data_IF_469351898927
#
_entry.id   IF_469351898927
#
_cell.length_a   1.000
_cell.length_b   1.000
_cell.length_c   1.000
_cell.angle_alpha   90.00
_cell.angle_beta   90.00
_cell.angle_gamma   90.00
#
_symmetry.space_group_name_H-M   'P 1'
#
loop_
_entity.id
_entity.type
_entity.pdbx_description
1 polymer ?
#
# COMPACT_ATOMS: atom_id res chain seq x y z
N UNK A 1 -1.54 73.61 -3.41
CA UNK A 1 -2.84 73.34 -3.38
C UNK A 1 -4.33 72.41 -3.93
N UNK A 2 -4.92 71.80 -3.10
CA UNK A 2 -6.11 71.31 -3.50
C UNK A 2 -5.57 69.94 -4.51
N UNK A 3 -6.41 68.56 -4.53
CA UNK A 3 -7.72 68.14 -3.39
C UNK A 3 -7.32 66.38 -3.53
N UNK A 4 -7.66 65.40 -2.67
CA UNK A 4 -7.61 64.14 -2.20
C UNK A 4 -8.07 63.40 -3.44
N UNK A 5 -7.81 61.84 -3.27
CA UNK A 5 -8.66 60.60 -3.93
C UNK A 5 -8.29 59.66 -2.45
N UNK A 6 -9.57 59.55 -1.88
CA UNK A 6 -10.10 57.87 -1.86
C UNK A 6 -8.96 56.72 -1.32
N UNK A 7 -9.14 56.08 -0.48
CA UNK A 7 -9.06 55.03 0.49
C UNK A 7 -9.69 53.53 -0.12
N UNK A 8 -9.00 52.71 -0.12
CA UNK A 8 -9.66 51.37 -0.09
C UNK A 8 -8.26 50.31 -1.05
N UNK A 9 -7.58 49.49 0.38
CA UNK A 9 -6.81 48.47 0.64
C UNK A 9 -7.21 47.41 -0.09
N UNK A 10 -6.46 46.88 -0.90
CA UNK A 10 -5.27 45.40 -0.66
C UNK A 10 -6.27 44.53 -0.52
N UNK A 11 -5.52 43.52 -1.58
CA UNK A 11 -5.88 41.53 -1.73
C UNK A 11 -4.93 41.50 -0.72
N UNK A 12 -5.01 40.61 0.13
CA UNK A 12 -5.12 38.76 -0.55
C UNK A 12 -5.10 37.74 0.82
N UNK A 13 -5.86 36.74 0.47
CA UNK A 13 -5.66 35.18 0.71
C UNK A 13 -5.97 34.83 2.49
N UNK A 14 -6.60 34.20 2.80
CA UNK A 14 -7.15 32.77 3.39
C UNK A 14 -6.82 33.20 4.99
N UNK A 15 -7.86 32.34 5.79
CA UNK A 15 -8.41 32.07 6.70
C UNK A 15 -8.25 31.25 7.10
N UNK A 16 -7.44 30.73 8.61
CA UNK A 16 -7.87 28.96 9.52
C UNK A 16 -8.65 29.61 10.76
N UNK A 17 -9.30 28.28 11.01
CA UNK A 17 -9.85 28.04 12.57
C UNK A 17 -11.37 29.03 12.61
N UNK A 18 -12.14 28.29 13.84
CA UNK A 18 -13.58 27.65 13.66
C UNK A 18 -14.83 27.86 14.38
N UNK A 19 -15.79 27.04 14.19
CA UNK A 19 -16.87 26.86 15.19
C UNK A 19 -18.37 26.43 14.96
N UNK A 20 -18.21 25.24 15.57
CA UNK A 20 -20.24 24.89 15.82
C UNK A 20 -21.43 24.58 15.28
N UNK A 21 -21.97 23.77 15.66
CA UNK A 21 -22.97 22.39 15.24
C UNK A 21 -24.33 23.19 15.04
N UNK A 22 -25.17 22.05 13.99
CA UNK A 22 -26.43 21.81 13.61
C UNK A 22 -26.68 20.43 12.78
N UNK A 23 -27.08 19.68 13.40
CA UNK A 23 -27.71 19.16 12.24
C UNK A 23 -28.73 18.26 12.65
N UNK A 24 -29.84 18.15 11.45
CA UNK A 24 -29.38 16.94 10.28
C UNK A 24 -29.82 17.06 9.03
N UNK A 25 -29.45 16.93 7.73
CA UNK A 25 -30.01 16.48 6.59
C UNK A 25 -29.67 14.60 5.91
N UNK A 26 -30.58 13.90 6.23
CA UNK A 26 -30.44 12.60 5.67
C UNK A 26 -30.23 12.50 4.39
N UNK A 27 -28.65 12.11 3.90
CA UNK A 27 -27.90 11.49 3.28
C UNK A 27 -28.04 9.81 2.79
N UNK A 28 -28.53 9.58 2.04
CA UNK A 28 -28.52 8.03 2.09
C UNK A 28 -27.08 7.39 2.01
N UNK A 29 -27.75 6.28 2.92
CA UNK A 29 -25.88 5.78 3.09
C UNK A 29 -25.95 4.79 1.40
N UNK A 30 -24.79 5.08 1.26
CA UNK A 30 -23.91 4.00 -0.09
C UNK A 30 -23.29 3.41 0.40
N UNK A 31 -23.43 1.95 0.21
CA UNK A 31 -23.21 0.32 1.13
C UNK A 31 -21.57 0.91 0.00
N UNK A 32 -20.62 1.43 1.35
CA UNK A 32 -19.36 1.70 0.78
C UNK A 32 -18.48 0.51 0.88
N UNK A 33 -18.00 -0.32 -0.10
CA UNK A 33 -17.42 -1.68 -0.40
C UNK A 33 -16.26 -1.65 0.46
N UNK A 34 -15.69 -2.40 1.99
CA UNK A 34 -14.73 -2.36 2.43
C UNK A 34 -13.59 -2.00 1.73
N UNK A 35 -12.79 -0.73 2.11
CA UNK A 35 -11.51 -0.27 1.52
C UNK A 35 -10.53 -1.31 2.10
N UNK A 36 -10.24 -2.53 1.07
CA UNK A 36 -9.48 -3.14 1.26
C UNK A 36 -8.04 -3.22 1.99
N UNK A 37 -7.61 -3.40 2.97
CA UNK A 37 -6.03 -2.76 3.78
C UNK A 37 -5.33 -3.44 2.59
N UNK A 38 -4.45 -2.86 2.28
CA UNK A 38 -3.11 -3.49 1.18
C UNK A 38 -2.54 -4.05 2.85
N UNK A 39 -2.45 -5.51 2.97
CA UNK A 39 -1.20 -5.97 3.72
C UNK A 39 0.04 -6.72 2.98
N UNK A 40 1.39 -5.84 3.41
CA UNK A 40 2.67 -5.94 3.34
C UNK A 40 3.15 -7.44 3.57
N UNK A 41 2.64 -8.19 4.46
CA UNK A 41 3.23 -9.59 5.03
C UNK A 41 2.24 -10.50 3.83
N UNK A 42 1.63 -10.46 3.04
CA UNK A 42 1.09 -11.12 2.22
C UNK A 42 1.99 -11.08 0.51
N UNK A 43 3.29 -10.57 0.79
CA UNK A 43 4.42 -11.08 -0.26
C UNK A 43 4.97 -10.34 0.15
N UNK A 44 5.88 -11.23 1.16
CA UNK A 44 6.82 -10.89 1.69
C UNK A 44 6.79 -12.61 2.94
N UNK A 45 8.27 -13.21 2.48
CA UNK A 45 8.42 -14.06 3.65
C UNK A 45 9.91 -13.49 4.55
N UNK A 46 9.94 -13.63 5.64
CA UNK A 46 10.76 -12.87 6.24
C UNK A 46 10.80 -13.46 7.73
N UNK A 47 12.42 -13.17 8.29
CA UNK A 47 12.73 -14.20 9.46
C UNK A 47 11.64 -15.58 9.58
N UNK A 48 12.30 -16.48 8.35
CA UNK A 48 11.47 -18.05 8.31
C UNK A 48 12.83 -18.99 8.49
N UNK A 49 12.42 -19.62 9.60
CA UNK A 49 13.20 -20.93 9.55
C UNK A 49 12.82 -22.38 10.05
N UNK A 50 13.36 -23.48 9.20
CA UNK A 50 13.24 -25.04 9.03
C UNK A 50 11.89 -25.41 8.91
N UNK A 51 11.13 -24.58 7.88
CA UNK A 51 9.07 -24.73 7.76
C UNK A 51 9.54 -24.74 5.88
N UNK A 52 7.91 -25.25 5.72
CA UNK A 52 7.94 -25.28 4.25
C UNK A 52 6.81 -24.23 3.80
N UNK A 53 7.21 -23.41 3.41
CA UNK A 53 6.11 -21.53 2.98
C UNK A 53 5.60 -22.14 1.35
N UNK A 54 4.26 -21.89 1.37
CA UNK A 54 3.56 -22.10 0.13
C UNK A 54 2.94 -20.73 -0.06
N UNK A 55 2.78 -20.39 -1.36
CA UNK A 55 2.17 -19.26 -2.43
C UNK A 55 1.37 -20.29 -2.92
N UNK A 56 -0.36 -20.06 -3.17
CA UNK A 56 -0.75 -21.03 -4.12
C UNK A 56 -1.36 -19.88 -5.53
N UNK A 57 -1.35 -21.00 -6.36
CA UNK A 57 -2.54 -19.93 -7.79
C UNK A 57 -2.79 -18.80 -7.38
N UNK A 58 -2.92 -17.65 -7.71
CA UNK A 58 -3.89 -16.36 -7.49
C UNK A 58 -3.47 -15.78 -6.28
N UNK A 59 -2.50 -16.17 -5.24
CA UNK A 59 -2.35 -15.60 -4.12
C UNK A 59 -1.34 -14.12 -4.17
N UNK A 60 -0.99 -14.49 -5.54
CA UNK A 60 0.20 -12.88 -5.85
C UNK A 60 -0.81 -12.44 -6.84
N UNK A 61 -1.10 -13.23 -7.61
CA UNK A 61 -1.45 -12.23 -8.88
C UNK A 61 -0.73 -10.74 -9.80
N UNK A 62 0.93 -11.83 -10.05
CA UNK A 62 1.44 -11.13 -11.01
C UNK A 62 1.86 -10.09 -10.25
N UNK A 63 1.75 -9.81 -9.00
CA UNK A 63 2.56 -8.80 -7.63
C UNK A 63 3.95 -9.25 -7.22
N UNK A 64 5.03 -8.02 -7.02
CA UNK A 64 6.19 -8.46 -6.98
C UNK A 64 6.57 -9.38 -5.46
N UNK A 65 7.14 -10.05 -5.24
CA UNK A 65 7.52 -10.84 -4.27
C UNK A 65 8.93 -10.59 -3.62
N UNK A 66 8.94 -10.49 -2.14
CA UNK A 66 9.78 -10.99 -1.91
C UNK A 66 10.42 -11.94 -0.72
N UNK A 67 11.27 -12.42 -0.90
CA UNK A 67 12.12 -13.96 0.60
C UNK A 67 13.48 -13.04 1.12
N UNK A 68 13.51 -12.93 2.80
CA UNK A 68 14.18 -12.19 3.42
C UNK A 68 14.57 -12.60 4.26
N UNK A 69 15.97 -13.01 4.54
CA UNK A 69 16.82 -13.78 6.09
C UNK A 69 15.60 -14.91 6.31
N UNK A 70 15.87 -16.20 5.80
CA UNK A 70 15.35 -17.49 5.14
C UNK A 70 16.12 -18.18 5.51
N UNK A 71 16.09 -19.21 6.81
CA UNK A 71 17.28 -20.34 6.69
C UNK A 71 16.22 -21.73 6.49
N UNK A 72 17.23 -23.02 5.93
CA UNK A 72 16.21 -24.40 6.09
C UNK A 72 14.75 -24.34 5.75
N UNK A 73 14.79 -23.52 4.68
CA UNK A 73 13.09 -23.68 4.45
C UNK A 73 12.95 -24.30 3.54
N UNK A 74 11.66 -24.48 2.96
CA UNK A 74 11.47 -25.28 1.50
C UNK A 74 10.44 -24.38 1.59
N UNK A 75 11.07 -23.57 -0.01
CA UNK A 75 9.40 -22.41 -0.62
C UNK A 75 9.27 -21.84 -1.76
N UNK A 76 7.40 -22.83 -1.87
CA UNK A 76 7.00 -22.88 -2.95
C UNK A 76 6.51 -21.64 -3.46
N UNK A 77 6.54 -20.99 -4.23
CA UNK A 77 5.86 -19.81 -4.96
C UNK A 77 5.41 -20.74 -6.38
N UNK A 78 3.84 -21.18 -5.54
CA UNK A 78 3.42 -21.47 -7.38
C UNK A 78 2.11 -20.83 -7.97
N UNK A 79 3.08 -19.43 -8.07
CA UNK A 79 2.47 -18.11 -8.84
C UNK A 79 2.91 -17.56 -9.85
N UNK A 80 1.96 -16.51 -10.43
CA UNK A 80 2.92 -15.81 -11.15
C UNK A 80 2.89 -14.81 -10.86
N UNK A 81 4.21 -14.15 -11.47
CA UNK A 81 5.20 -12.94 -9.92
C UNK A 81 5.81 -11.94 -11.08
N UNK A 82 5.30 -10.48 -11.33
CA UNK A 82 6.45 -9.49 -11.95
C UNK A 82 7.95 -9.63 -11.60
N UNK A 83 7.96 -9.92 -10.46
CA UNK A 83 9.45 -9.75 -10.13
C UNK A 83 9.83 -10.84 -8.59
N UNK A 84 10.83 -11.23 -8.50
CA UNK A 84 10.86 -12.04 -7.26
C UNK A 84 12.44 -11.47 -6.37
N UNK A 85 12.00 -10.81 -5.52
CA UNK A 85 13.69 -10.65 -4.68
C UNK A 85 14.06 -11.15 -3.90
N UNK A 86 15.41 -11.85 -3.71
CA UNK A 86 15.61 -13.19 -2.66
C UNK A 86 17.20 -12.83 -1.97
N UNK A 87 17.11 -12.12 -1.07
CA UNK A 87 18.26 -11.98 0.13
C UNK A 87 18.23 -12.60 1.32
N UNK A 88 19.52 -12.75 1.79
CA UNK A 88 20.40 -13.20 2.73
C UNK A 88 19.25 -14.59 3.25
N UNK A 89 18.92 -15.19 2.17
CA UNK A 89 19.03 -16.97 2.01
C UNK A 89 20.10 -17.54 2.23
N UNK A 90 19.85 -19.04 3.27
CA UNK A 90 20.56 -20.02 3.59
C UNK A 90 20.19 -21.00 3.40
N UNK A 91 20.70 -22.13 3.09
CA UNK A 91 20.51 -23.96 2.76
C UNK A 91 18.42 -23.80 2.81
N UNK A 92 18.20 -22.95 1.57
CA UNK A 92 16.75 -22.85 1.35
C UNK A 92 16.49 -23.51 0.01
N UNK A 93 15.50 -24.05 -0.41
CA UNK A 93 14.96 -24.64 -1.38
C UNK A 93 14.16 -23.60 -2.44
N UNK A 94 13.98 -23.38 -3.09
CA UNK A 94 13.21 -22.64 -3.98
C UNK A 94 12.73 -22.71 -4.61
N UNK A 95 11.09 -23.15 -5.22
CA UNK A 95 11.02 -23.35 -6.32
C UNK A 95 9.54 -22.03 -7.01
N UNK A 96 9.80 -21.11 -7.94
CA UNK A 96 9.35 -20.33 -8.15
C UNK A 96 8.71 -20.37 -9.70
N UNK A 97 7.04 -20.10 -10.04
CA UNK A 97 6.33 -20.43 -11.19
C UNK A 97 6.92 -19.66 -11.82
N UNK A 98 5.90 -18.97 -12.76
CA UNK A 98 6.39 -17.86 -14.31
C UNK A 98 6.92 -16.60 -13.30
N UNK A 99 8.28 -15.93 -14.02
CA UNK A 99 8.20 -14.73 -13.59
C UNK A 99 8.28 -13.73 -14.89
N UNK A 100 7.35 -12.72 -14.69
CA UNK A 100 7.86 -12.11 -15.65
C UNK A 100 9.25 -11.30 -16.59
N UNK A 101 9.28 -11.21 -17.47
CA UNK A 101 10.50 -11.00 -18.19
C UNK A 101 10.62 -9.55 -19.01
N UNK A 102 10.27 -8.60 -18.81
CA UNK A 102 9.95 -7.35 -19.81
C UNK A 102 11.76 -6.78 -20.02
#
# INVERSE_FOLDING_TARGET
PRIAIRMGCFHSTSKDEPQRSDSPTVVKREMEEPVKKFDRSHYMFTDRQNETLVKYPGDLNGQQFMINKCENCDIWILDNTATVSIDKTTNCRIYLGPCESR
#
